data_IF_129677761376
#
_entry.id   IF_129677761376
#
_cell.length_a   1.000
_cell.length_b   1.000
_cell.length_c   1.000
_cell.angle_alpha   90.00
_cell.angle_beta   90.00
_cell.angle_gamma   90.00
#
_symmetry.space_group_name_H-M   'P 1'
#
loop_
_entity.id
_entity.type
_entity.pdbx_description
1 polymer ?
#
# COMPACT_ATOMS: atom_id res chain seq x y z
N UNK A 1 94.50 -39.59 -68.63
CA UNK A 1 93.38 -40.48 -68.62
C UNK A 1 92.90 -40.67 -67.43
N UNK A 2 93.21 -41.25 -66.52
CA UNK A 2 92.50 -42.32 -65.02
C UNK A 2 92.78 -40.78 -63.95
N UNK A 3 93.86 -39.78 -64.29
CA UNK A 3 93.82 -38.95 -63.37
C UNK A 3 93.07 -37.72 -63.83
N UNK A 4 92.47 -37.23 -64.94
CA UNK A 4 91.67 -36.78 -65.69
C UNK A 4 89.90 -36.87 -65.25
N UNK A 5 90.14 -37.96 -65.52
CA UNK A 5 88.36 -38.46 -64.71
C UNK A 5 88.38 -38.55 -63.09
N UNK A 6 89.65 -38.84 -62.56
CA UNK A 6 88.98 -38.47 -61.16
C UNK A 6 89.44 -36.95 -60.74
N UNK A 7 89.61 -36.13 -61.58
CA UNK A 7 89.44 -34.57 -61.29
C UNK A 7 88.22 -34.06 -62.18
N UNK A 8 87.80 -34.72 -63.18
CA UNK A 8 86.54 -34.79 -63.40
C UNK A 8 85.28 -34.50 -62.55
N UNK A 9 85.81 -36.30 -61.91
CA UNK A 9 85.05 -36.43 -60.67
C UNK A 9 84.90 -35.50 -59.10
N UNK A 10 85.68 -35.06 -59.21
CA UNK A 10 85.76 -34.50 -58.18
C UNK A 10 85.38 -33.04 -58.06
N UNK A 11 85.77 -32.37 -59.13
CA UNK A 11 84.84 -30.89 -59.85
C UNK A 11 83.27 -30.99 -59.64
N UNK A 12 82.66 -32.11 -60.55
CA UNK A 12 81.07 -32.26 -60.02
C UNK A 12 81.13 -32.55 -58.86
N UNK A 13 81.43 -33.32 -57.71
CA UNK A 13 81.45 -33.34 -57.03
C UNK A 13 81.06 -32.52 -55.77
N UNK A 14 82.14 -31.10 -56.01
CA UNK A 14 82.78 -29.75 -55.30
C UNK A 14 81.37 -29.05 -55.98
N UNK A 15 81.17 -29.04 -57.21
CA UNK A 15 80.22 -28.10 -57.60
C UNK A 15 78.87 -28.43 -56.98
N UNK A 16 78.56 -29.72 -56.41
CA UNK A 16 77.11 -30.12 -56.12
C UNK A 16 76.98 -29.86 -54.80
N UNK A 17 78.46 -30.19 -54.21
CA UNK A 17 78.66 -29.42 -52.52
C UNK A 17 78.03 -27.93 -52.89
N UNK A 18 78.95 -27.07 -53.75
CA UNK A 18 78.61 -25.58 -54.08
C UNK A 18 77.24 -25.01 -54.05
N UNK A 19 76.15 -25.77 -54.93
CA UNK A 19 74.86 -25.70 -55.04
C UNK A 19 73.96 -26.16 -53.80
N UNK A 20 74.39 -26.81 -53.00
CA UNK A 20 73.63 -27.29 -52.15
C UNK A 20 74.06 -26.45 -50.55
N UNK A 21 75.58 -25.85 -50.19
CA UNK A 21 75.59 -25.02 -49.54
C UNK A 21 74.26 -23.24 -50.25
N UNK A 22 74.27 -22.93 -51.44
CA UNK A 22 73.83 -21.75 -51.84
C UNK A 22 72.58 -22.34 -51.55
N UNK A 23 71.82 -23.54 -51.56
CA UNK A 23 70.33 -23.27 -51.00
C UNK A 23 70.29 -23.55 -49.99
N UNK A 24 71.23 -24.07 -48.84
CA UNK A 24 70.97 -23.99 -47.52
C UNK A 24 71.14 -22.13 -46.93
N UNK A 25 72.08 -21.75 -47.51
CA UNK A 25 72.16 -20.17 -47.49
C UNK A 25 70.94 -19.50 -47.68
N UNK A 26 70.14 -19.77 -48.88
CA UNK A 26 68.69 -19.31 -49.08
C UNK A 26 67.68 -19.57 -48.34
N UNK A 27 67.97 -20.67 -47.29
CA UNK A 27 67.02 -21.16 -46.72
C UNK A 27 67.23 -20.39 -45.06
N UNK A 28 68.85 -20.14 -44.53
CA UNK A 28 69.32 -19.57 -43.57
C UNK A 28 68.91 -17.65 -43.89
N UNK A 29 68.36 -17.43 -45.41
CA UNK A 29 68.59 -15.96 -45.72
C UNK A 29 66.53 -16.10 -44.94
N UNK A 30 65.98 -16.70 -45.08
CA UNK A 30 64.54 -16.60 -44.67
C UNK A 30 64.18 -16.60 -43.12
N UNK A 31 65.03 -17.15 -42.71
CA UNK A 31 64.25 -17.34 -40.62
C UNK A 31 64.12 -16.37 -40.09
N UNK A 32 64.80 -15.03 -40.71
CA UNK A 32 64.60 -13.63 -40.21
C UNK A 32 63.29 -13.43 -40.72
N UNK A 33 62.55 -13.29 -41.65
CA UNK A 33 61.18 -13.55 -42.24
C UNK A 33 59.90 -14.55 -41.15
N UNK A 34 60.15 -15.21 -41.05
CA UNK A 34 59.43 -16.44 -40.11
C UNK A 34 60.05 -15.82 -38.44
N UNK A 35 61.17 -15.14 -38.13
CA UNK A 35 60.81 -14.22 -36.80
C UNK A 35 60.30 -13.46 -36.92
N UNK A 36 60.42 -12.85 -37.88
CA UNK A 36 58.99 -11.52 -37.70
C UNK A 36 57.92 -11.78 -37.64
N UNK A 37 57.33 -12.76 -38.44
CA UNK A 37 56.10 -13.47 -38.54
C UNK A 37 55.55 -13.44 -37.17
N UNK A 38 56.80 -14.79 -36.46
CA UNK A 38 56.62 -15.16 -35.20
C UNK A 38 56.29 -14.03 -34.22
N UNK A 39 57.60 -12.79 -33.96
CA UNK A 39 57.06 -11.84 -33.45
C UNK A 39 55.71 -10.89 -33.38
N UNK A 40 54.88 -10.78 -34.62
CA UNK A 40 53.86 -10.41 -35.06
C UNK A 40 52.94 -11.02 -34.60
N UNK A 41 52.88 -12.25 -34.95
CA UNK A 41 51.90 -13.46 -33.98
C UNK A 41 51.85 -13.24 -32.44
N UNK A 42 52.78 -13.19 -31.83
CA UNK A 42 53.11 -13.36 -30.28
C UNK A 42 52.37 -11.53 -29.78
N UNK A 43 52.16 -10.64 -30.70
CA UNK A 43 52.19 -9.26 -30.60
C UNK A 43 50.68 -9.17 -30.56
N UNK A 44 50.20 -10.38 -31.50
CA UNK A 44 48.71 -9.87 -31.93
C UNK A 44 48.10 -10.92 -30.83
N UNK A 45 48.56 -11.82 -30.27
CA UNK A 45 48.12 -12.80 -29.07
C UNK A 45 48.44 -12.35 -27.83
N UNK A 46 49.22 -10.76 -27.42
CA UNK A 46 48.99 -10.13 -26.37
C UNK A 46 47.95 -9.00 -26.36
N UNK A 47 47.56 -8.13 -27.88
CA UNK A 47 46.12 -7.47 -27.92
C UNK A 47 45.30 -8.31 -27.47
N UNK A 48 45.12 -9.56 -27.94
CA UNK A 48 43.91 -10.73 -28.17
C UNK A 48 43.52 -11.23 -26.54
N UNK A 49 44.69 -11.26 -25.82
CA UNK A 49 44.76 -11.26 -24.24
C UNK A 49 44.31 -9.90 -23.26
N UNK A 50 44.26 -8.72 -24.01
CA UNK A 50 44.11 -7.74 -23.44
C UNK A 50 42.70 -7.58 -23.88
N UNK A 51 42.49 -7.77 -25.07
CA UNK A 51 40.81 -7.52 -25.42
C UNK A 51 39.68 -8.36 -24.23
N UNK A 52 40.23 -9.94 -24.36
CA UNK A 52 39.43 -10.99 -23.57
C UNK A 52 39.35 -10.44 -22.24
N UNK A 53 40.39 -9.47 -21.81
CA UNK A 53 40.46 -9.03 -20.53
C UNK A 53 39.22 -8.00 -20.56
N UNK A 54 39.51 -6.93 -21.01
CA UNK A 54 38.28 -6.23 -21.19
C UNK A 54 37.54 -6.87 -21.21
N UNK A 55 37.02 -7.35 -22.06
CA UNK A 55 35.48 -8.15 -22.38
C UNK A 55 34.83 -8.51 -21.00
N UNK A 56 35.49 -9.80 -20.05
CA UNK A 56 35.59 -10.38 -19.23
C UNK A 56 35.10 -8.86 -17.73
N UNK A 57 35.46 -7.88 -18.22
CA UNK A 57 35.38 -6.45 -16.97
C UNK A 57 33.90 -5.55 -17.80
N UNK A 58 33.77 -5.86 -18.95
CA UNK A 58 32.60 -5.16 -19.29
C UNK A 58 31.60 -6.53 -18.56
N UNK A 59 31.93 -7.90 -19.02
CA UNK A 59 31.11 -8.83 -18.64
C UNK A 59 30.51 -8.40 -17.14
N UNK A 60 31.34 -8.56 -16.12
CA UNK A 60 30.97 -8.37 -14.64
C UNK A 60 30.33 -7.33 -14.45
N UNK A 61 30.66 -6.13 -14.88
CA UNK A 61 29.86 -4.79 -14.83
C UNK A 61 28.37 -4.77 -15.52
N UNK A 62 28.19 -5.59 -16.28
CA UNK A 62 27.03 -5.93 -17.03
C UNK A 62 26.44 -6.85 -15.92
N UNK A 63 26.64 -7.71 -14.93
CA UNK A 63 26.18 -8.61 -14.20
C UNK A 63 25.60 -7.88 -12.91
N UNK A 64 26.61 -6.87 -12.18
CA UNK A 64 26.33 -5.78 -11.52
C UNK A 64 25.21 -4.85 -11.86
N UNK A 65 25.01 -4.23 -13.00
CA UNK A 65 23.66 -4.28 -13.44
C UNK A 65 22.38 -4.34 -13.83
N UNK A 66 22.59 -5.15 -14.27
CA UNK A 66 21.42 -6.77 -13.90
C UNK A 66 20.75 -6.75 -13.07
N UNK A 67 21.86 -7.13 -11.53
CA UNK A 67 21.13 -7.15 -10.00
C UNK A 67 20.90 -6.07 -9.37
N UNK A 68 21.57 -4.56 -10.03
CA UNK A 68 20.57 -3.53 -9.35
C UNK A 68 19.60 -3.60 -10.07
N UNK A 69 19.15 -3.86 -11.15
CA UNK A 69 18.05 -3.71 -12.00
C UNK A 69 16.69 -4.53 -11.46
N UNK A 70 17.22 -5.74 -11.12
CA UNK A 70 16.03 -7.05 -10.25
C UNK A 70 15.81 -6.11 -8.95
N UNK A 71 17.28 -5.63 -8.41
CA UNK A 71 16.81 -5.29 -6.78
C UNK A 71 16.09 -4.11 -7.32
N UNK A 72 16.15 -2.93 -8.15
CA UNK A 72 15.18 -1.97 -7.85
C UNK A 72 13.43 -2.04 -8.39
N UNK A 73 13.65 -3.33 -9.13
CA UNK A 73 12.17 -3.47 -9.97
C UNK A 73 11.32 -4.20 -8.72
N UNK A 74 12.19 -5.33 -7.99
CA UNK A 74 11.37 -5.59 -6.43
C UNK A 74 11.74 -4.95 -5.87
N UNK A 75 12.15 -3.83 -4.91
CA UNK A 75 11.81 -2.90 -3.86
C UNK A 75 10.77 -2.26 -4.67
N UNK A 76 10.51 -1.34 -6.31
CA UNK A 76 9.13 -0.97 -6.60
C UNK A 76 8.15 -1.72 -6.54
N UNK A 77 8.12 -2.78 -6.66
CA UNK A 77 6.96 -3.59 -6.95
C UNK A 77 6.46 -3.89 -5.69
N UNK A 78 7.73 -4.35 -3.83
CA UNK A 78 7.35 -4.43 -2.71
C UNK A 78 6.40 -2.92 -2.85
N UNK A 79 6.82 -1.83 -2.88
CA UNK A 79 6.68 -0.32 -2.31
C UNK A 79 5.14 0.13 -2.55
N UNK A 80 4.34 -0.55 -4.33
CA UNK A 80 3.38 -0.27 -4.81
C UNK A 80 2.65 -1.42 -4.34
N UNK A 81 2.82 -2.74 -3.90
CA UNK A 81 2.09 -3.10 -2.90
C UNK A 81 1.30 -2.78 -1.67
N UNK A 82 2.87 -2.18 -0.84
CA UNK A 82 2.43 -1.24 0.05
C UNK A 82 1.73 -0.56 -0.09
N UNK A 83 1.76 0.47 -0.90
CA UNK A 83 0.72 1.31 -1.02
C UNK A 83 -0.77 1.40 -1.85
N UNK A 84 -0.89 -0.02 -2.57
CA UNK A 84 -2.29 -0.51 -2.62
C UNK A 84 -3.11 -0.95 -1.93
N UNK A 85 -2.21 -2.02 -0.72
CA UNK A 85 -2.67 -2.71 0.11
C UNK A 85 -3.15 -0.95 0.95
N UNK A 86 -2.41 -0.36 1.84
CA UNK A 86 -2.76 1.04 2.40
C UNK A 86 -4.09 1.49 1.75
N UNK A 87 -3.87 1.96 0.41
CA UNK A 87 -4.68 2.56 -0.32
C UNK A 87 -6.68 1.66 -0.22
N UNK A 88 -6.41 0.47 -0.42
CA UNK A 88 -7.50 -0.33 -0.04
C UNK A 88 -8.18 -0.43 1.34
N UNK A 89 -7.47 -0.36 2.31
CA UNK A 89 -7.79 -0.29 3.74
C UNK A 89 -8.22 0.99 3.91
N UNK A 90 -7.81 1.95 3.27
CA UNK A 90 -8.26 3.32 3.56
C UNK A 90 -9.40 3.52 3.21
N UNK A 91 -10.18 2.66 1.81
CA UNK A 91 -11.26 2.58 1.09
C UNK A 91 -12.06 1.73 2.33
N UNK A 92 -11.89 0.43 3.08
CA UNK A 92 -12.47 -0.61 3.72
C UNK A 92 -13.35 0.29 4.82
N UNK A 93 -12.00 1.36 5.66
CA UNK A 93 -12.49 2.00 6.20
C UNK A 93 -13.27 3.04 6.62
N UNK A 94 -13.46 3.63 5.17
CA UNK A 94 -14.70 4.96 4.50
C UNK A 94 -15.72 4.22 4.51
N UNK A 95 -16.13 2.98 3.75
CA UNK A 95 -17.12 2.31 3.22
C UNK A 95 -17.87 1.45 4.60
N UNK A 96 -16.53 1.24 5.69
CA UNK A 96 -17.41 0.72 7.06
C UNK A 96 -18.03 1.87 7.98
N UNK A 97 -17.14 3.03 7.87
CA UNK A 97 -17.66 4.00 8.86
C UNK A 97 -19.00 4.67 7.81
N UNK A 98 -18.97 4.65 6.39
CA UNK A 98 -20.18 5.37 6.04
C UNK A 98 -21.85 4.30 6.12
N UNK A 99 -21.39 3.21 6.01
CA UNK A 99 -22.50 2.31 6.26
C UNK A 99 -22.97 2.45 8.11
N UNK A 100 -21.97 2.32 9.14
CA UNK A 100 -22.61 2.39 10.35
C UNK A 100 -23.00 3.74 10.76
N UNK A 101 -22.47 5.12 10.01
CA UNK A 101 -23.31 6.29 10.08
C UNK A 101 -24.81 6.23 9.70
N UNK A 102 -24.78 5.50 8.58
CA UNK A 102 -26.24 5.24 8.14
C UNK A 102 -27.34 4.47 8.76
N UNK A 103 -27.00 3.25 9.41
CA UNK A 103 -27.06 2.54 10.46
C UNK A 103 -27.91 3.13 11.72
N UNK A 104 -26.77 3.76 12.07
CA UNK A 104 -26.86 4.09 13.25
C UNK A 104 -28.02 5.89 12.98
N UNK A 105 -28.41 6.64 12.02
CA UNK A 105 -29.55 7.01 11.29
C UNK A 105 -30.21 6.67 11.00
N UNK A 106 -30.23 5.53 10.55
CA UNK A 106 -31.65 4.71 10.40
C UNK A 106 -32.42 4.20 12.11
N UNK A 107 -31.21 3.65 13.00
CA UNK A 107 -31.40 3.42 14.23
C UNK A 107 -32.90 4.23 14.75
N UNK A 108 -31.92 5.82 14.71
CA UNK A 108 -32.51 6.93 15.04
C UNK A 108 -33.62 7.27 15.12
N UNK A 109 -33.80 6.91 13.40
CA UNK A 109 -35.21 7.48 12.73
C UNK A 109 -36.38 6.30 13.16
N UNK A 110 -36.04 5.17 13.17
CA UNK A 110 -36.52 3.97 13.84
C UNK A 110 -37.36 4.12 15.09
N UNK A 111 -36.61 4.79 15.82
CA UNK A 111 -36.69 4.96 17.60
C UNK A 111 -37.89 6.27 17.43
N UNK A 112 -37.70 7.20 16.85
CA UNK A 112 -38.35 8.48 17.08
C UNK A 112 -39.97 8.31 16.38
N UNK A 113 -39.66 7.13 15.22
CA UNK A 113 -40.78 7.04 14.63
C UNK A 113 -41.88 5.75 15.66
N UNK A 114 -41.46 5.23 16.09
CA UNK A 114 -42.10 4.01 17.36
C UNK A 114 -42.31 4.65 18.37
N UNK A 115 -41.78 5.70 18.92
CA UNK A 115 -41.92 6.98 19.93
C UNK A 115 -42.98 8.15 19.88
N UNK A 116 -43.11 8.20 18.27
CA UNK A 116 -43.80 8.84 17.63
C UNK A 116 -46.16 7.82 17.67
N UNK A 117 -45.29 7.17 17.37
CA UNK A 117 -46.43 5.78 17.17
C UNK A 117 -46.88 5.86 18.38
N UNK A 118 -46.47 5.51 19.46
CA UNK A 118 -46.62 5.21 20.72
C UNK A 118 -47.62 6.38 21.28
N UNK A 119 -46.80 7.90 21.25
CA UNK A 119 -48.00 9.14 21.81
C UNK A 119 -49.15 8.94 20.88
N UNK A 120 -49.54 9.12 19.84
CA UNK A 120 -50.12 9.31 18.61
C UNK A 120 -51.45 8.01 18.94
N UNK A 121 -51.17 6.64 19.31
CA UNK A 121 -52.21 5.60 20.13
C UNK A 121 -52.32 5.96 21.32
N UNK A 122 -52.08 6.35 21.89
CA UNK A 122 -52.34 7.46 23.09
C UNK A 122 -53.01 8.32 23.30
N UNK A 123 -53.24 8.95 22.34
CA UNK A 123 -53.95 10.35 22.00
C UNK A 123 -54.98 9.68 21.38
N UNK A 124 -54.99 8.73 20.39
CA UNK A 124 -56.19 8.19 20.34
C UNK A 124 -57.08 7.09 21.31
N UNK A 125 -56.56 6.87 22.54
CA UNK A 125 -57.14 6.29 23.31
C UNK A 125 -57.71 6.97 23.99
N UNK A 126 -57.28 8.28 24.22
CA UNK A 126 -58.04 9.78 25.23
C UNK A 126 -59.60 9.59 24.43
N UNK A 127 -59.02 10.30 23.27
CA UNK A 127 -59.79 10.83 22.04
C UNK A 127 -61.60 9.38 22.00
N UNK A 128 -61.13 8.46 22.31
CA UNK A 128 -62.26 7.39 22.21
C UNK A 128 -63.02 7.23 23.69
N UNK A 129 -62.08 7.73 24.74
CA UNK A 129 -62.87 7.48 26.15
C UNK A 129 -63.45 8.84 26.15
N UNK A 130 -62.78 10.00 25.89
CA UNK A 130 -63.88 11.09 25.54
C UNK A 130 -65.41 10.98 24.93
N UNK A 131 -65.19 10.53 23.93
CA UNK A 131 -66.33 10.27 22.84
C UNK A 131 -67.41 9.95 23.54
N UNK A 132 -66.98 7.95 24.41
CA UNK A 132 -67.50 7.46 24.94
C UNK A 132 -68.16 8.30 26.30
N UNK A 133 -67.55 8.70 26.28
CA UNK A 133 -67.89 9.50 28.10
C UNK A 133 -69.09 10.66 27.42
N UNK A 134 -69.20 11.41 26.45
CA UNK A 134 -69.89 12.31 25.28
C UNK A 134 -71.13 11.71 25.15
N UNK A 135 -70.77 10.28 24.46
CA UNK A 135 -72.62 9.18 24.22
C UNK A 135 -73.16 9.31 25.11
N UNK A 136 -72.39 8.72 26.25
CA UNK A 136 -72.68 8.26 27.89
C UNK A 136 -73.76 9.22 28.35
N UNK A 137 -73.32 10.86 28.39
CA UNK A 137 -73.67 11.81 29.09
C UNK A 137 -75.27 12.42 28.15
N UNK A 138 -74.78 12.18 26.83
CA UNK A 138 -76.06 12.52 26.15
C UNK A 138 -77.28 11.51 26.67
N UNK A 139 -76.75 10.10 26.41
CA UNK A 139 -77.83 8.99 26.72
C UNK A 139 -78.25 8.77 27.75
N UNK A 140 -77.77 8.78 28.99
CA UNK A 140 -78.26 8.80 30.23
C UNK A 140 -78.47 10.13 31.17
N UNK A 141 -78.13 11.40 30.46
CA UNK A 141 -78.62 12.79 31.04
C UNK A 141 -77.09 13.15 32.59
N UNK A 142 -76.22 12.17 32.66
CA UNK A 142 -75.01 12.06 33.82
C UNK A 142 -73.93 11.96 33.39
N UNK A 143 -72.91 11.70 33.87
CA UNK A 143 -71.62 11.58 33.41
C UNK A 143 -70.80 10.57 34.80
N UNK A 144 -70.05 9.23 34.83
CA UNK A 144 -69.97 8.66 35.55
C UNK A 144 -67.86 8.30 35.23
N UNK A 145 -67.29 9.61 35.77
CA UNK A 145 -65.86 9.73 35.19
C UNK A 145 -65.17 9.04 36.48
N UNK A 146 -65.67 8.84 37.88
CA UNK A 146 -64.85 8.63 39.29
C UNK A 146 -64.87 6.82 39.03
N UNK A 147 -65.40 6.41 38.15
CA UNK A 147 -65.77 4.67 38.84
C UNK A 147 -64.93 3.87 38.08
N UNK A 148 -64.75 4.62 36.64
CA UNK A 148 -62.93 4.29 35.48
C UNK A 148 -62.03 4.29 36.50
N UNK A 149 -61.90 5.23 37.03
CA UNK A 149 -60.52 5.70 37.64
C UNK A 149 -59.89 5.02 38.32
N UNK A 150 -60.40 3.88 38.55
CA UNK A 150 -60.15 2.73 40.01
C UNK A 150 -60.46 1.43 40.06
N UNK A 151 -60.35 0.91 38.24
CA UNK A 151 -60.66 -0.35 37.97
C UNK A 151 -59.10 -0.58 36.99
N UNK A 152 -58.11 -0.29 37.27
CA UNK A 152 -57.23 -0.28 35.99
C UNK A 152 -57.27 -1.88 35.51
N UNK A 153 -56.80 -2.22 34.57
CA UNK A 153 -55.81 -3.42 33.99
C UNK A 153 -54.42 -2.76 33.48
N UNK A 154 -53.27 -2.61 34.42
CA UNK A 154 -52.11 -2.55 33.99
C UNK A 154 -51.24 -1.13 33.47
N UNK A 155 -50.57 -0.37 34.09
CA UNK A 155 -49.27 -0.06 33.37
C UNK A 155 -49.11 1.43 33.24
N UNK A 156 -48.70 2.49 34.56
CA UNK A 156 -47.94 3.17 34.82
C UNK A 156 -48.43 4.39 33.77
N UNK A 157 -49.79 5.05 33.78
CA UNK A 157 -49.87 6.14 32.96
C UNK A 157 -48.99 7.78 33.41
N UNK A 158 -48.71 7.66 34.88
CA UNK A 158 -48.13 9.05 35.27
C UNK A 158 -47.40 9.65 34.15
N UNK A 159 -47.89 10.50 33.75
CA UNK A 159 -46.81 11.88 33.05
C UNK A 159 -45.22 11.34 32.92
N UNK A 160 -44.78 11.69 31.91
CA UNK A 160 -43.28 11.75 31.48
C UNK A 160 -42.49 10.08 31.46
N UNK A 161 -42.71 9.19 30.93
CA UNK A 161 -42.07 7.80 31.29
C UNK A 161 -40.95 8.35 30.22
N UNK A 162 -39.67 8.88 30.85
CA UNK A 162 -37.97 8.83 30.38
C UNK A 162 -37.99 7.70 30.10
N UNK A 163 -37.48 7.05 28.88
CA UNK A 163 -37.19 6.07 28.39
C UNK A 163 -35.65 5.91 29.06
N UNK A 164 -35.41 4.91 30.22
CA UNK A 164 -34.52 4.49 31.01
C UNK A 164 -33.60 3.83 29.68
N UNK A 165 -34.35 2.90 29.04
CA UNK A 165 -33.59 1.69 28.48
C UNK A 165 -32.28 2.58 27.70
N UNK A 166 -32.62 4.45 27.07
CA UNK A 166 -31.85 4.79 26.22
C UNK A 166 -30.69 5.71 27.18
N UNK A 167 -31.16 5.80 28.78
CA UNK A 167 -30.21 6.11 30.00
C UNK A 167 -29.29 5.18 30.41
N UNK A 168 -29.41 3.95 30.12
CA UNK A 168 -28.80 2.74 30.27
C UNK A 168 -27.58 2.47 29.30
N UNK A 169 -28.27 3.02 27.94
CA UNK A 169 -27.17 2.34 26.89
C UNK A 169 -26.44 3.78 26.76
N UNK A 170 -26.05 4.67 27.68
CA UNK A 170 -24.61 5.19 27.42
C UNK A 170 -23.77 5.27 28.80
N UNK A 171 -24.66 4.68 29.43
CA UNK A 171 -23.04 4.06 31.09
C UNK A 171 -22.39 3.04 30.39
N UNK A 172 -22.82 2.02 29.66
CA UNK A 172 -21.57 0.81 28.89
C UNK A 172 -20.67 1.12 27.82
N UNK A 173 -20.14 2.10 26.97
CA UNK A 173 -19.65 2.47 26.10
C UNK A 173 -18.44 3.52 26.75
N UNK A 174 -18.26 4.20 27.68
CA UNK A 174 -17.22 4.87 27.88
C UNK A 174 -16.15 4.66 29.42
N UNK A 175 -16.19 3.60 29.21
CA UNK A 175 -15.03 2.86 30.19
C UNK A 175 -13.78 2.06 29.47
N UNK A 176 -13.61 1.98 28.55
CA UNK A 176 -12.70 0.93 27.67
C UNK A 176 -12.17 1.14 26.69
N UNK A 177 -12.03 2.94 26.34
CA UNK A 177 -11.21 3.50 24.66
C UNK A 177 -9.89 3.63 25.72
N UNK A 178 -9.26 2.35 25.88
CA UNK A 178 -8.13 2.06 26.43
C UNK A 178 -6.72 2.37 25.12
N UNK A 179 -7.30 2.49 23.82
CA UNK A 179 -6.48 2.85 22.61
C UNK A 179 -5.98 4.01 22.48
N UNK A 180 -6.97 5.26 22.77
CA UNK A 180 -7.31 6.75 22.71
C UNK A 180 -5.64 7.22 23.93
N UNK A 181 -5.98 6.52 24.90
CA UNK A 181 -4.78 6.61 25.80
C UNK A 181 -3.04 6.14 24.68
N UNK A 182 -2.89 4.96 24.58
CA UNK A 182 -2.03 4.57 23.53
C UNK A 182 -1.52 5.40 22.61
N UNK A 183 -2.32 6.47 22.06
CA UNK A 183 -1.91 7.54 21.21
C UNK A 183 -1.33 8.47 21.62
N UNK A 184 -1.90 9.11 22.63
CA UNK A 184 -1.10 10.28 23.32
C UNK A 184 0.38 9.71 24.18
N UNK A 185 0.42 8.46 24.49
CA UNK A 185 1.79 8.25 25.04
C UNK A 185 3.09 8.15 24.05
N UNK A 186 1.92 7.43 22.70
CA UNK A 186 3.17 7.22 21.59
C UNK A 186 3.39 8.26 20.69
N UNK A 187 2.57 9.51 21.15
CA UNK A 187 3.12 10.73 19.86
C UNK A 187 3.93 11.48 20.55
N UNK A 188 4.92 11.42 21.81
CA UNK A 188 5.63 12.49 22.56
C UNK A 188 6.82 12.29 22.03
N UNK A 189 7.39 12.38 21.11
CA UNK A 189 8.89 12.90 20.82
C UNK A 189 9.44 12.15 19.69
N UNK A 190 9.90 12.66 18.29
CA UNK A 190 10.50 12.31 17.44
C UNK A 190 10.79 13.32 16.35
N UNK A 191 11.77 14.18 16.68
CA UNK A 191 11.99 15.31 15.42
C UNK A 191 13.42 15.99 15.67
N UNK A 192 15.02 15.26 16.37
CA UNK A 192 16.09 15.29 16.21
C UNK A 192 16.90 14.39 15.60
N UNK A 193 17.77 14.27 14.23
CA UNK A 193 18.65 12.80 14.54
C UNK A 193 20.45 13.84 14.90
N UNK A 194 20.47 13.59 15.82
CA UNK A 194 21.62 13.65 16.30
C UNK A 194 22.09 13.68 17.69
N UNK A 195 22.98 12.83 17.65
CA UNK A 195 24.44 12.52 18.74
C UNK A 195 23.05 12.00 20.45
N UNK A 196 23.98 10.59 20.39
CA UNK A 196 24.07 9.49 21.89
C UNK A 196 25.62 9.95 22.36
N UNK A 197 25.39 10.69 23.33
CA UNK A 197 26.50 10.25 24.09
C UNK A 197 26.50 9.11 25.02
N UNK A 198 27.38 8.67 25.82
CA UNK A 198 27.50 7.53 26.44
C UNK A 198 27.23 8.13 28.01
N UNK A 199 26.69 6.89 29.13
CA UNK A 199 26.42 6.73 30.41
C UNK A 199 26.85 7.82 31.51
N UNK A 200 26.43 8.24 32.43
CA UNK A 200 26.50 9.39 33.14
C UNK A 200 27.74 9.23 34.24
N UNK A 201 28.18 9.86 35.70
CA UNK A 201 26.77 10.28 35.94
C UNK A 201 27.67 12.08 37.31
N UNK A 202 26.74 13.17 37.62
CA UNK A 202 27.06 13.49 38.40
C UNK A 202 26.02 14.67 39.03
N UNK A 203 25.84 14.84 40.02
CA UNK A 203 24.53 15.24 41.05
C UNK A 203 24.89 17.11 40.84
N UNK A 204 23.94 17.93 40.79
CA UNK A 204 23.78 19.42 40.96
C UNK A 204 22.23 20.09 41.16
N UNK A 205 22.02 20.00 42.32
CA UNK A 205 20.80 20.43 42.60
C UNK A 205 20.33 21.90 42.20
N UNK A 206 19.26 22.30 41.72
CA UNK A 206 19.14 23.60 41.11
C UNK A 206 17.53 24.11 40.70
N UNK A 207 17.39 24.70 41.48
CA UNK A 207 15.65 24.91 41.31
C UNK A 207 15.29 26.10 40.05
N UNK A 208 14.00 26.65 40.59
CA UNK A 208 13.59 27.24 39.69
C UNK A 208 12.51 26.84 38.24
N UNK A 209 11.35 27.19 38.11
CA UNK A 209 10.38 28.80 38.79
C UNK A 209 9.49 28.53 37.94
N UNK A 210 8.29 27.86 37.86
CA UNK A 210 6.97 28.20 37.21
C UNK A 210 6.31 29.30 36.73
N UNK A 211 5.59 29.57 35.26
CA UNK A 211 4.80 30.43 35.00
C UNK A 211 4.01 30.13 33.63
N UNK A 212 2.76 29.34 33.80
CA UNK A 212 2.31 29.25 32.72
C UNK A 212 0.71 30.88 32.51
N UNK A 213 0.78 31.22 32.09
CA UNK A 213 -0.01 32.36 31.36
C UNK A 213 -0.93 31.96 30.77
N UNK A 214 -2.40 32.40 31.12
CA UNK A 214 -3.56 32.13 30.23
C UNK A 214 -3.87 33.80 29.79
N UNK A 215 -4.26 33.53 28.26
CA UNK A 215 -5.32 34.80 27.82
C UNK A 215 -6.85 34.82 28.29
N UNK A 216 -7.21 35.69 28.58
CA UNK A 216 -8.72 35.44 28.90
C UNK A 216 -9.69 36.16 27.56
N UNK A 217 -10.43 35.77 27.59
CA UNK A 217 -11.56 36.09 26.17
C UNK A 217 -12.06 37.56 25.88
N UNK A 218 -12.56 37.96 24.99
CA UNK A 218 -13.40 39.13 24.19
C UNK A 218 -12.05 39.75 23.51
N UNK A 219 -13.08 39.89 21.73
CA UNK A 219 -14.00 40.74 21.80
C UNK A 219 -14.16 40.23 20.02
N UNK A 220 -15.67 40.52 19.64
CA UNK A 220 -15.96 40.44 17.91
C UNK A 220 -16.08 41.50 17.75
N UNK A 221 -15.72 41.29 15.87
CA UNK A 221 -16.53 42.36 15.03
C UNK A 221 -16.45 41.79 13.81
N UNK A 222 -17.67 41.96 13.14
CA UNK A 222 -18.86 41.04 12.28
C UNK A 222 -17.92 41.68 10.55
N UNK A 223 -18.22 41.22 9.54
CA UNK A 223 -18.82 41.54 8.37
C UNK A 223 -18.96 40.32 7.31
N UNK A 224 -20.08 40.57 6.84
CA UNK A 224 -20.52 40.12 5.91
C UNK A 224 -20.68 40.46 4.54
N UNK A 225 -20.77 40.55 2.82
CA UNK A 225 -21.80 39.67 2.10
C UNK A 225 -21.30 39.22 1.04
N UNK A 226 -22.28 38.10 0.51
CA UNK A 226 -23.05 38.47 -0.24
C UNK A 226 -22.80 37.62 -2.11
N UNK A 227 -23.09 37.20 -2.47
CA UNK A 227 -23.19 36.23 -4.08
C UNK A 227 -23.16 37.53 -4.84
N UNK A 228 -22.77 37.37 -6.62
CA UNK A 228 -24.10 37.29 -7.17
C UNK A 228 -24.36 36.05 -8.07
N UNK A 229 -25.62 35.97 -8.54
CA UNK A 229 -26.02 35.04 -10.13
C UNK A 229 -26.08 35.56 -11.11
N UNK A 230 -25.77 35.28 -12.44
CA UNK A 230 -26.79 35.70 -13.51
C UNK A 230 -26.76 34.08 -14.73
N UNK A 231 -27.75 34.05 -15.10
CA UNK A 231 -28.47 33.15 -15.99
C UNK A 231 -28.30 33.66 -17.62
N UNK A 232 -28.20 31.86 -18.42
CA UNK A 232 -28.69 32.45 -19.50
C UNK A 232 -28.85 30.59 -19.72
N UNK A 233 -29.77 30.80 -20.48
CA UNK A 233 -30.14 29.35 -20.95
C UNK A 233 -30.73 29.36 -22.85
N UNK A 234 -30.14 28.20 -23.28
CA UNK A 234 -30.57 27.78 -24.54
C UNK A 234 -29.70 26.51 -24.51
N UNK A 235 -30.19 25.61 -25.24
CA UNK A 235 -31.36 24.34 -25.59
C UNK A 235 -31.06 23.53 -26.32
N UNK A 236 -31.22 22.13 -25.95
CA UNK A 236 -31.47 21.08 -26.50
C UNK A 236 -30.59 20.42 -28.08
N UNK A 237 -30.35 19.04 -27.81
CA UNK A 237 -30.24 17.36 -28.27
C UNK A 237 -30.20 16.33 -27.48
N UNK A 238 -31.01 15.31 -27.94
CA UNK A 238 -30.85 14.12 -26.88
C UNK A 238 -31.25 13.08 -28.52
N UNK A 239 -31.32 11.88 -27.64
CA UNK A 239 -30.66 10.98 -26.74
C UNK A 239 -29.82 9.89 -27.66
N UNK A 240 -28.52 8.83 -26.77
CA UNK A 240 -27.83 7.97 -27.36
C UNK A 240 -28.01 7.05 -26.32
N UNK A 241 -28.41 5.97 -26.41
CA UNK A 241 -28.72 5.14 -25.46
C UNK A 241 -27.28 4.16 -25.41
N UNK A 242 -26.78 3.94 -24.60
CA UNK A 242 -25.83 2.63 -24.83
C UNK A 242 -25.41 2.47 -23.09
N UNK A 243 -25.82 1.46 -22.15
CA UNK A 243 -25.44 1.03 -20.68
C UNK A 243 -24.92 -0.23 -21.58
N UNK A 244 -23.59 0.05 -20.69
CA UNK A 244 -22.34 -1.54 -20.55
C UNK A 244 -21.43 -1.30 -19.30
N UNK A 245 -21.75 -1.95 -18.09
CA UNK A 245 -20.94 -2.09 -17.08
C UNK A 245 -19.77 -3.05 -17.71
N UNK A 246 -18.47 -2.38 -17.10
CA UNK A 246 -16.93 -3.50 -17.10
C UNK A 246 -17.44 -5.00 -16.30
N UNK A 247 -17.47 -5.76 -17.01
CA UNK A 247 -17.48 -7.27 -16.29
C UNK A 247 -16.16 -7.29 -15.38
N UNK A 248 -16.05 -7.92 -14.27
CA UNK A 248 -14.65 -8.44 -13.41
C UNK A 248 -14.67 -9.73 -13.99
N UNK A 249 -13.32 -9.58 -14.34
CA UNK A 249 -13.04 -11.36 -14.52
C UNK A 249 -12.08 -11.69 -13.27
N UNK A 250 -12.65 -12.64 -12.29
CA UNK A 250 -11.68 -13.34 -11.41
C UNK A 250 -11.30 -14.17 -12.22
N UNK A 251 -9.43 -14.35 -11.76
CA UNK A 251 -8.94 -15.70 -12.40
C UNK A 251 -8.29 -16.11 -10.78
N UNK A 252 -8.66 -17.16 -10.56
CA UNK A 252 -8.79 -18.32 -9.74
C UNK A 252 -7.45 -18.88 -10.44
N UNK A 253 -5.98 -18.82 -9.91
CA UNK A 253 -5.25 -19.91 -10.16
C UNK A 253 -4.91 -20.70 -8.89
N UNK A 254 -5.59 -22.41 -9.21
CA UNK A 254 -5.05 -23.11 -8.13
C UNK A 254 -3.55 -23.66 -8.09
N UNK A 255 -3.24 -23.91 -6.75
CA UNK A 255 -1.51 -24.38 -6.09
C UNK A 255 -2.05 -25.79 -6.56
N UNK A 256 -0.89 -26.25 -7.32
CA UNK A 256 -0.47 -27.37 -7.71
C UNK A 256 0.88 -27.83 -6.59
N UNK A 257 0.86 -28.79 -6.03
CA UNK A 257 1.49 -29.08 -4.91
C UNK A 257 2.44 -30.20 -5.47
N UNK A 258 3.91 -29.76 -5.98
CA UNK A 258 4.21 -31.14 -6.44
C UNK A 258 4.86 -31.74 -5.03
N UNK A 259 4.15 -32.98 -5.14
CA UNK A 259 4.50 -33.91 -4.01
C UNK A 259 5.16 -35.26 -4.62
N UNK A 260 6.18 -35.52 -5.01
CA UNK A 260 6.88 -36.56 -5.90
C UNK A 260 8.09 -36.92 -5.62
N UNK A 261 8.78 -37.19 -4.62
CA UNK A 261 9.80 -38.15 -4.99
C UNK A 261 10.65 -37.92 -3.50
N UNK A 262 10.16 -39.35 -2.93
CA UNK A 262 10.86 -39.96 -1.96
C UNK A 262 10.51 -41.15 -2.04
N UNK A 263 11.05 -42.10 -2.47
CA UNK A 263 11.32 -43.50 -2.27
C UNK A 263 13.01 -44.30 -2.41
N UNK A 264 13.34 -44.05 -1.19
CA UNK A 264 14.51 -44.94 -1.54
C UNK A 264 13.87 -46.51 -1.02
N UNK A 265 14.23 -47.54 -2.01
CA UNK A 265 14.79 -48.61 -0.89
C UNK A 265 14.74 -50.00 -2.18
N UNK A 266 15.86 -50.81 -2.29
CA UNK A 266 15.99 -52.49 -1.87
C UNK A 266 15.60 -52.59 -3.58
N UNK A 267 16.97 -53.31 -4.70
CA UNK A 267 17.31 -54.56 -4.58
C UNK A 267 18.78 -54.23 -4.48
#
# INVERSE_FOLDING_TARGET
QLVDSEVVMLSAHWEKKRTSLVELQEQLQQLPGLLADLESMTANLTHLEASFEEVENHLLNLEDLCGQCELERYKHMQSQQLENYKKNKRKELETFKAELDAEHAQKVLEMEHTQQAKLKERQKFFEEAFQQDMEQYLSTGYLQIAERRGKEPMGSMSSMEVNIDMLEQMDLMDISDQEALDVFLNSGGEDNPALSPVSGPELGIGQHGITLQVPDPTESQAERPSSPSVCTKLAAAAPGNGGESPIVQSDEEGVEVDTALATLHTD
#
